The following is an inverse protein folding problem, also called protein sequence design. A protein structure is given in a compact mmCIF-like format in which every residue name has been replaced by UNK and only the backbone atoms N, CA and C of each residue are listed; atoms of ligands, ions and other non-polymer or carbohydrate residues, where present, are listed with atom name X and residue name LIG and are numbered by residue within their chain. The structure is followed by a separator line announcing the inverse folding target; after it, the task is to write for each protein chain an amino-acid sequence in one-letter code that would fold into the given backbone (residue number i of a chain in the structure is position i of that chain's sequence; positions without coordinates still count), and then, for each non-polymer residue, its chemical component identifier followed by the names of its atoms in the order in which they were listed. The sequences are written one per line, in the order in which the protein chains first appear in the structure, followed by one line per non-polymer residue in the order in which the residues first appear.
data_IF_334823315632
#
_entry.id   IF_334823315632
#
_cell.length_a   1.000
_cell.length_b   1.000
_cell.length_c   1.000
_cell.angle_alpha   90.00
_cell.angle_beta   90.00
_cell.angle_gamma   90.00
#
_symmetry.space_group_name_H-M   'P 1'
#
loop_
_entity.id
_entity.type
_entity.pdbx_description
1 polymer ?
#
# COMPACT_ATOMS: atom_id res chain seq x y z
N UNK A 1 -23.49 -5.15 7.90
CA UNK A 1 -22.18 -4.51 9.02
C UNK A 1 -20.86 -4.60 8.27
N UNK A 2 -20.56 -3.57 8.26
CA UNK A 2 -19.36 -3.05 7.97
C UNK A 2 -18.07 -4.23 8.79
N UNK A 3 -17.47 -5.02 8.19
CA UNK A 3 -16.25 -5.29 8.93
C UNK A 3 -15.32 -4.59 9.29
N UNK A 4 -15.26 -4.46 10.71
CA UNK A 4 -14.67 -3.34 11.41
C UNK A 4 -12.78 -4.09 11.22
N UNK A 5 -12.57 -4.51 10.65
CA UNK A 5 -11.28 -5.47 10.40
C UNK A 5 -10.73 -4.99 8.53
N UNK A 6 -9.59 -4.62 8.66
CA UNK A 6 -8.90 -4.25 7.49
C UNK A 6 -9.05 -5.10 6.77
N UNK A 7 -9.71 -5.01 5.06
CA UNK A 7 -9.42 -6.70 4.21
C UNK A 7 -8.20 -6.32 3.40
N UNK A 8 -7.41 -7.63 3.56
CA UNK A 8 -5.89 -7.52 3.08
C UNK A 8 -6.00 -8.57 2.00
N UNK A 9 -4.97 -8.50 0.93
CA UNK A 9 -5.28 -9.14 -0.37
C UNK A 9 -4.28 -10.46 -0.08
N UNK A 10 -4.82 -11.69 -0.45
CA UNK A 10 -3.65 -12.85 -0.12
C UNK A 10 -2.73 -12.54 -0.04
N UNK A 11 -1.43 -13.79 0.21
CA UNK A 11 0.21 -13.74 -0.41
C UNK A 11 0.34 -14.37 -1.84
N UNK A 12 -0.96 -14.88 -1.94
CA UNK A 12 -0.73 -15.64 -3.75
C UNK A 12 -1.20 -14.69 -4.55
N UNK A 13 -2.19 -13.32 -4.02
CA UNK A 13 -2.34 -11.88 -4.82
C UNK A 13 -1.32 -11.17 -4.69
N UNK A 14 -0.36 -11.14 -3.94
CA UNK A 14 0.39 -10.52 -3.85
C UNK A 14 1.91 -10.81 -4.51
N UNK A 15 1.83 -12.62 -4.29
CA UNK A 15 2.83 -13.23 -5.77
C UNK A 15 2.45 -12.66 -6.71
N UNK A 16 1.06 -12.63 -7.36
CA UNK A 16 0.93 -12.51 -8.80
C UNK A 16 0.70 -11.37 -9.36
N UNK A 17 0.83 -10.02 -8.37
CA UNK A 17 0.53 -8.95 -8.48
C UNK A 17 1.97 -7.96 -8.54
N UNK A 18 2.92 -8.06 -7.48
CA UNK A 18 4.11 -7.57 -6.95
C UNK A 18 5.47 -8.31 -6.96
N UNK A 19 4.92 -9.56 -6.72
CA UNK A 19 6.13 -10.63 -6.69
C UNK A 19 6.88 -10.62 -5.73
N UNK A 20 6.17 -10.29 -4.35
CA UNK A 20 6.65 -10.04 -3.44
C UNK A 20 5.92 -10.84 -2.42
N UNK A 21 6.11 -11.25 -0.87
CA UNK A 21 5.07 -11.71 -0.18
C UNK A 21 5.42 -10.74 0.97
N UNK A 22 4.21 -10.43 1.69
CA UNK A 22 4.23 -9.69 3.10
C UNK A 22 4.71 -10.81 4.14
N UNK A 23 5.95 -10.17 4.65
CA UNK A 23 6.48 -11.17 5.92
C UNK A 23 6.23 -10.10 7.30
N UNK A 24 5.75 -10.81 8.22
CA UNK A 24 5.67 -10.02 9.63
C UNK A 24 7.01 -9.44 10.09
N UNK A 25 6.43 -8.43 10.56
CA UNK A 25 7.57 -7.27 11.11
C UNK A 25 7.96 -7.67 12.38
N UNK A 26 9.51 -7.89 12.74
CA UNK A 26 10.16 -8.85 14.05
C UNK A 26 9.67 -8.43 15.39
N UNK A 27 9.49 -7.33 15.09
CA UNK A 27 8.87 -6.52 16.20
C UNK A 27 7.12 -6.19 16.99
N UNK A 28 6.83 -6.81 15.95
CA UNK A 28 5.22 -6.22 16.32
C UNK A 28 4.18 -7.13 15.07
N UNK A 29 3.48 -8.48 15.92
CA UNK A 29 2.30 -9.68 15.23
C UNK A 29 1.72 -8.68 14.33
N UNK A 30 1.21 -8.07 14.72
CA UNK A 30 0.05 -7.38 13.80
C UNK A 30 0.43 -6.65 12.78
N UNK A 31 1.93 -6.13 12.65
CA UNK A 31 2.54 -5.82 11.12
C UNK A 31 3.27 -6.44 10.45
N UNK A 32 2.53 -6.06 8.82
CA UNK A 32 3.28 -6.99 8.21
C UNK A 32 3.86 -5.74 6.94
N UNK A 33 5.25 -6.53 6.44
CA UNK A 33 5.74 -5.52 5.30
C UNK A 33 6.35 -6.22 4.27
N UNK A 34 6.19 -5.03 2.78
CA UNK A 34 6.32 -6.17 1.78
C UNK A 34 7.26 -5.51 1.28
N UNK A 35 8.82 -5.58 0.32
CA UNK A 35 9.36 -4.77 -0.68
C UNK A 35 9.04 -5.61 -2.05
N UNK A 36 9.04 -4.30 -2.87
CA UNK A 36 8.24 -4.31 -3.80
C UNK A 36 9.76 -3.63 -4.84
N UNK A 37 10.17 -4.22 -5.29
CA UNK A 37 11.53 -3.89 -6.41
C UNK A 37 10.51 -2.63 -7.35
N UNK A 38 10.90 -1.36 -8.09
CA UNK A 38 10.66 -0.21 -8.70
C UNK A 38 11.71 0.30 -9.48
N UNK A 39 11.25 0.19 -10.76
CA UNK A 39 12.27 0.50 -11.64
C UNK A 39 13.46 0.18 -12.00
N UNK A 40 14.59 1.03 -11.80
CA UNK A 40 15.88 0.08 -12.36
C UNK A 40 16.72 0.01 -10.76
N UNK A 41 17.63 -1.55 -10.92
CA UNK A 41 18.46 -1.81 -9.77
C UNK A 41 18.71 -1.17 -8.62
N UNK A 42 18.29 -1.15 -7.45
CA UNK A 42 18.45 -0.66 -6.46
C UNK A 42 17.19 0.26 -5.51
N UNK A 43 16.28 0.34 -6.38
CA UNK A 43 15.30 0.92 -5.87
C UNK A 43 14.09 0.00 -5.51
N UNK A 44 13.26 0.32 -4.10
CA UNK A 44 12.28 -0.09 -3.94
C UNK A 44 10.81 1.03 -3.25
N UNK A 45 10.25 -0.13 -3.27
CA UNK A 45 8.80 0.74 -2.24
C UNK A 45 8.80 -0.34 -1.61
N UNK A 46 8.62 -0.16 0.25
CA UNK A 46 8.47 -0.83 1.28
C UNK A 46 6.78 -0.95 1.27
N UNK A 47 6.02 -0.78 1.79
CA UNK A 47 4.63 -1.08 1.95
C UNK A 47 4.86 -1.91 2.96
N UNK A 48 3.94 -1.32 4.54
CA UNK A 48 4.16 -1.63 6.09
C UNK A 48 2.47 -1.85 6.33
N UNK A 49 1.79 -2.63 6.70
CA UNK A 49 0.81 -2.12 7.14
C UNK A 49 0.40 -2.82 8.56
N UNK A 50 -0.26 -2.15 9.72
CA UNK A 50 -0.62 -2.30 10.50
C UNK A 50 -2.08 -3.29 10.64
N UNK A 51 -2.60 -4.23 10.94
CA UNK A 51 -3.46 -4.74 10.80
C UNK A 51 -4.32 -4.29 11.72
N UNK A 52 -4.00 -4.50 12.91
CA UNK A 52 -5.07 -4.28 14.54
C UNK A 52 -5.00 -2.67 14.66
N UNK A 53 -4.25 -1.97 13.93
CA UNK A 53 -4.41 -0.44 13.82
C UNK A 53 -5.06 0.20 12.90
N UNK A 54 -5.24 -0.35 11.91
CA UNK A 54 -6.03 -0.25 10.33
C UNK A 54 -4.95 0.72 9.92
N UNK A 55 -3.53 0.59 9.55
CA UNK A 55 -2.59 1.43 8.88
C UNK A 55 -1.84 1.20 7.76
N UNK A 56 -1.14 2.16 7.23
CA UNK A 56 -0.52 1.56 5.93
C UNK A 56 0.89 3.04 6.56
N UNK A 57 2.05 2.49 6.07
CA UNK A 57 3.29 2.94 5.73
C UNK A 57 3.85 2.76 4.42
N UNK A 58 4.27 3.54 3.35
CA UNK A 58 4.76 3.81 2.80
C UNK A 58 6.04 4.33 2.47
N UNK A 59 7.31 3.71 2.60
CA UNK A 59 8.69 4.12 1.75
C UNK A 59 9.03 4.12 0.65
N UNK A 60 9.72 4.82 -0.27
CA UNK A 60 10.29 4.79 -1.31
C UNK A 60 11.81 4.80 -0.70
N UNK A 61 12.86 3.63 -1.35
CA UNK A 61 14.16 4.31 -0.96
C UNK A 61 15.15 3.79 -2.35
N UNK A 62 16.04 5.10 -3.02
CA UNK A 62 16.48 4.81 -3.89
C UNK A 62 17.92 4.90 -3.67
N UNK A 63 18.81 4.68 -4.39
CA UNK A 63 20.48 4.39 -4.00
C UNK A 63 20.36 4.14 -2.31
N UNK A 64 20.32 3.63 -1.68
CA UNK A 64 20.21 3.96 -0.07
C UNK A 64 19.53 4.55 0.82
N UNK A 65 19.09 5.71 0.15
CA UNK A 65 18.45 6.62 0.59
C UNK A 65 17.12 6.85 0.48
N UNK A 66 16.07 7.35 1.39
CA UNK A 66 14.56 7.36 1.57
C UNK A 66 14.48 8.89 1.33
N UNK A 67 13.30 8.50 -0.26
CA UNK A 67 13.18 10.20 -1.18
C UNK A 67 11.56 10.08 -0.71
N UNK A 68 10.68 9.48 0.00
CA UNK A 68 9.32 9.32 0.07
C UNK A 68 9.04 8.50 1.34
N UNK A 69 8.40 9.00 2.09
CA UNK A 69 7.71 8.42 3.39
C UNK A 69 6.13 8.83 3.41
N UNK A 70 5.07 7.97 3.55
CA UNK A 70 3.78 8.50 3.78
C UNK A 70 3.07 7.39 4.27
N UNK A 71 2.11 7.58 5.28
CA UNK A 71 1.88 7.26 6.38
C UNK A 71 -0.03 7.82 6.30
N UNK A 72 -1.05 5.87 6.21
CA UNK A 72 -2.40 6.74 6.61
C UNK A 72 -3.15 5.46 7.92
N UNK A 73 -4.13 6.29 8.03
CA UNK A 73 -5.13 5.54 9.36
C UNK A 73 -6.40 5.66 8.66
N UNK A 74 -7.18 4.94 9.22
CA UNK A 74 -7.89 4.29 8.94
C UNK A 74 -8.37 3.69 7.98
N UNK A 75 -7.57 2.87 7.68
CA UNK A 75 -7.78 2.28 6.23
C UNK A 75 -8.47 0.84 6.18
N UNK A 76 -9.75 0.75 5.41
CA UNK A 76 -10.12 -0.08 4.89
C UNK A 76 -9.72 -1.02 4.30
N UNK A 77 -9.31 -1.01 3.24
CA UNK A 77 -8.76 -2.11 2.99
C UNK A 77 -7.27 -2.11 1.70
N UNK A 78 -6.34 -2.77 1.42
CA UNK A 78 -5.80 -3.12 0.47
C UNK A 78 -6.00 -3.74 -1.05
N UNK A 79 -5.83 -3.12 -2.08
CA UNK A 79 -6.21 -3.78 -3.36
C UNK A 79 -4.94 -3.92 -4.21
N UNK A 80 -5.07 -4.75 -4.52
CA UNK A 80 -4.20 -5.30 -5.78
C UNK A 80 -4.57 -5.16 -7.15
N UNK A 81 -3.57 -4.78 -7.85
CA UNK A 81 -4.15 -4.35 -9.64
C UNK A 81 -2.94 -5.01 -10.29
N UNK A 82 -3.46 -5.58 -11.52
CA UNK A 82 -2.12 -5.79 -12.52
C UNK A 82 -3.45 -5.42 -14.14
N UNK A 83 -3.52 -4.49 -14.64
CA UNK A 83 -3.97 -4.39 -16.22
C UNK A 83 -3.80 -2.72 -16.98
N UNK A 84 -3.57 -3.45 -17.94
CA UNK A 84 -3.01 -2.39 -19.22
C UNK A 84 -1.60 -1.84 -19.30
N UNK A 85 -1.00 -3.08 -18.34
CA UNK A 85 0.87 -2.89 -18.47
C UNK A 85 1.39 -2.24 -17.05
N UNK A 86 -0.08 -2.18 -16.28
CA UNK A 86 0.39 -0.88 -15.00
C UNK A 86 0.12 -2.48 -13.97
N UNK A 87 0.92 -2.33 -12.56
CA UNK A 87 0.79 -2.98 -11.22
C UNK A 87 0.90 -2.10 -10.26
N UNK A 88 -0.14 -2.22 -8.96
CA UNK A 88 -0.09 -1.29 -7.84
C UNK A 88 -0.79 -1.77 -6.95
N UNK A 89 -0.97 -0.87 -6.15
CA UNK A 89 -1.28 -1.20 -5.27
C UNK A 89 -2.63 -0.22 -4.21
N UNK A 90 -4.06 -0.43 -4.50
CA UNK A 90 -4.89 0.66 -3.91
C UNK A 90 -5.25 0.62 -2.66
N UNK A 91 -4.76 1.38 -1.89
CA UNK A 91 -5.35 1.57 -0.32
C UNK A 91 -6.35 2.66 0.22
N UNK A 92 -7.57 2.25 0.38
CA UNK A 92 -9.25 2.58 0.68
C UNK A 92 -8.61 3.02 1.77
N UNK A 93 -8.89 4.44 2.07
CA UNK A 93 -9.15 5.19 3.44
C UNK A 93 -10.87 5.61 3.90
N UNK A 94 -11.21 5.34 5.00
CA UNK A 94 -12.80 5.54 5.31
C UNK A 94 -12.30 6.71 6.19
N UNK A 95 -13.03 8.34 5.37
CA UNK A 95 -12.77 9.28 6.15
C UNK A 95 -14.29 10.02 5.68
N UNK A 96 -14.63 10.15 6.89
CA UNK A 96 -16.27 10.70 6.74
C UNK A 96 -16.92 12.09 5.95
N UNK A 97 -17.37 12.28 4.91
CA UNK A 97 -17.51 13.06 4.19
C UNK A 97 -16.77 12.92 3.03
N UNK A 98 -15.40 12.12 2.63
CA UNK A 98 -14.52 12.15 1.78
C UNK A 98 -14.52 11.03 1.20
N UNK A 99 -13.90 11.16 -0.66
CA UNK A 99 -13.29 9.61 -0.55
C UNK A 99 -11.90 9.85 -1.20
N UNK A 100 -11.22 8.60 -0.01
CA UNK A 100 -9.34 8.99 -0.13
C UNK A 100 -9.13 7.41 -0.96
N UNK A 101 -8.63 7.34 -1.40
CA UNK A 101 -7.58 6.30 -2.18
C UNK A 101 -6.01 7.14 -2.11
N UNK A 102 -4.80 5.99 -1.80
CA UNK A 102 -3.94 6.12 -2.18
C UNK A 102 -3.38 5.37 -2.87
N UNK A 103 -2.90 5.56 -4.30
CA UNK A 103 -2.72 4.94 -5.40
C UNK A 103 -1.17 4.63 -5.37
N UNK A 104 -0.46 3.73 -5.75
CA UNK A 104 0.70 3.27 -5.69
C UNK A 104 0.71 2.52 -7.03
N UNK A 105 1.41 3.17 -7.84
CA UNK A 105 2.28 2.13 -9.04
C UNK A 105 3.66 1.89 -8.81
N UNK A 106 3.64 0.29 -9.33
CA UNK A 106 5.34 -0.02 -9.59
C UNK A 106 5.80 -0.43 -10.40
N UNK A 107 5.21 -0.64 -11.79
CA UNK A 107 5.32 -0.74 -12.91
C UNK A 107 4.39 -0.45 -14.01
N UNK A 108 4.88 0.33 -14.83
CA UNK A 108 6.12 0.09 -15.29
C UNK A 108 7.39 1.37 -14.86
N UNK A 109 6.70 1.95 -13.65
CA UNK A 109 7.43 3.36 -13.06
C UNK A 109 6.74 3.40 -11.93
N UNK A 110 7.22 3.79 -10.88
CA UNK A 110 6.85 4.41 -9.69
C UNK A 110 6.13 5.65 -9.52
N UNK A 111 4.68 6.00 -9.21
CA UNK A 111 3.97 6.81 -9.07
C UNK A 111 2.90 6.39 -7.91
N UNK A 112 2.79 8.09 -6.98
CA UNK A 112 2.00 7.37 -5.62
C UNK A 112 0.93 8.89 -6.43
N UNK A 113 -0.15 8.77 -6.08
CA UNK A 113 -1.28 9.42 -6.01
C UNK A 113 -2.37 9.44 -4.80
N UNK A 114 -2.64 10.32 -4.26
CA UNK A 114 -3.57 10.30 -2.85
C UNK A 114 -4.60 11.20 -3.15
N UNK A 115 -5.42 11.51 -3.83
CA UNK A 115 -6.98 12.12 -4.13
C UNK A 115 -7.34 12.12 -2.33
N UNK A 116 -7.74 13.30 -2.52
CA UNK A 116 -8.85 13.29 -1.16
C UNK A 116 -10.18 14.28 -2.14
N UNK A 117 -11.38 13.38 -2.29
CA UNK A 117 -12.55 14.54 -2.75
C UNK A 117 -13.33 14.29 -1.57
N UNK A 118 -13.72 15.60 -1.43
CA UNK A 118 -15.38 16.36 -0.91
C UNK A 118 -16.37 15.49 -1.67
N UNK A 119 -17.54 14.37 -0.85
CA UNK A 119 -18.36 14.73 -1.26
C UNK A 119 -19.96 15.16 -1.07
N UNK A 120 -19.56 16.54 -0.48
CA UNK A 120 -20.70 17.80 -0.63
C UNK A 120 -22.01 17.34 0.41
N UNK A 121 -21.46 16.84 1.62
CA UNK A 121 -22.71 16.68 2.56
C UNK A 121 -23.63 17.71 2.79
#
# INVERSE_FOLDING_TARGET
MASDAMEIPTDSDFIEVLGSVPEPAEQDPDVWRVEIPVGHAGEFVTLSFDVGARSVRLTRESAGRRDIEFYREQVNRILLYSRDGERGVVVEVDVPGFKCELRIVVFPGFTLVDPMLYLGL
#
